data_IF_084272530921
#
_entry.id   IF_084272530921
#
_cell.length_a   1.000
_cell.length_b   1.000
_cell.length_c   1.000
_cell.angle_alpha   90.00
_cell.angle_beta   90.00
_cell.angle_gamma   90.00
#
_symmetry.space_group_name_H-M   'P 1'
#
loop_
_entity.id
_entity.type
_entity.pdbx_description
1 polymer ?
#
# COMPACT_ATOMS: atom_id res chain seq x y z
N UNK A 1 -18.35 38.08 -16.87
CA UNK A 1 -17.79 37.21 -16.06
C UNK A 1 -17.76 36.10 -15.80
N UNK A 2 -17.62 34.95 -16.56
CA UNK A 2 -18.10 33.42 -16.53
C UNK A 2 -17.72 32.62 -15.30
N UNK A 3 -18.23 32.83 -14.24
CA UNK A 3 -17.79 31.52 -13.08
C UNK A 3 -17.39 30.56 -13.70
N UNK A 4 -16.15 30.13 -13.62
CA UNK A 4 -15.48 28.69 -14.15
C UNK A 4 -15.98 27.42 -12.64
N UNK A 5 -17.28 26.86 -13.18
CA UNK A 5 -17.35 26.26 -11.86
C UNK A 5 -16.44 24.70 -12.22
N UNK A 6 -15.38 24.65 -11.18
CA UNK A 6 -14.75 23.00 -11.66
C UNK A 6 -15.29 22.37 -11.06
N UNK A 7 -15.96 21.42 -11.55
CA UNK A 7 -16.74 20.18 -11.20
C UNK A 7 -15.55 19.04 -11.63
N UNK A 8 -15.57 18.64 -9.99
CA UNK A 8 -14.57 17.64 -9.87
C UNK A 8 -15.47 16.45 -10.29
N UNK A 9 -14.93 16.08 -11.49
CA UNK A 9 -15.71 14.75 -11.52
C UNK A 9 -14.55 13.39 -11.49
N UNK A 10 -15.22 12.29 -10.46
CA UNK A 10 -14.27 11.19 -10.50
C UNK A 10 -13.75 9.85 -11.60
N UNK A 11 -12.79 10.21 -11.68
CA UNK A 11 -11.71 9.49 -12.70
C UNK A 11 -12.88 8.25 -13.42
N UNK A 12 -12.96 7.15 -12.79
CA UNK A 12 -13.91 6.21 -13.15
C UNK A 12 -14.75 6.71 -13.93
N UNK A 13 -15.60 7.62 -13.83
CA UNK A 13 -16.89 8.07 -15.15
C UNK A 13 -15.88 8.13 -16.01
N UNK A 14 -14.55 8.90 -16.28
CA UNK A 14 -14.25 9.05 -18.21
C UNK A 14 -13.81 8.07 -18.49
N UNK A 15 -13.64 6.94 -17.95
CA UNK A 15 -13.03 5.72 -18.59
C UNK A 15 -14.35 4.92 -19.29
N UNK A 16 -15.85 4.78 -18.92
CA UNK A 16 -16.77 4.30 -19.39
C UNK A 16 -17.27 5.50 -20.76
N UNK A 17 -17.19 6.41 -20.62
CA UNK A 17 -16.89 7.79 -21.15
C UNK A 17 -16.32 7.03 -23.00
N UNK A 18 -15.32 6.89 -22.70
CA UNK A 18 -14.22 6.74 -23.30
C UNK A 18 -13.99 5.47 -24.09
N UNK A 19 -15.11 4.13 -23.58
CA UNK A 19 -15.64 3.51 -24.34
C UNK A 19 -16.89 3.48 -25.13
N UNK A 20 -17.59 4.40 -24.31
CA UNK A 20 -18.63 4.58 -25.23
C UNK A 20 -18.18 5.84 -26.35
N UNK A 21 -17.55 6.46 -26.57
CA UNK A 21 -17.42 7.35 -27.88
C UNK A 21 -16.48 6.12 -28.62
N UNK A 22 -15.78 5.75 -28.42
CA UNK A 22 -14.89 4.86 -29.03
C UNK A 22 -15.64 3.79 -30.05
N UNK A 23 -16.85 3.13 -28.96
CA UNK A 23 -17.56 2.18 -29.47
C UNK A 23 -18.26 2.26 -30.92
N UNK A 24 -18.86 3.62 -31.22
CA UNK A 24 -19.78 4.39 -31.82
C UNK A 24 -19.27 4.99 -33.05
N UNK A 25 -18.65 5.14 -33.64
CA UNK A 25 -17.86 5.61 -34.89
C UNK A 25 -16.96 5.42 -35.16
N UNK A 26 -16.64 5.10 -36.79
CA UNK A 26 -16.07 4.58 -37.72
C UNK A 26 -14.55 5.20 -37.14
N UNK A 27 -13.66 4.88 -37.45
CA UNK A 27 -12.07 4.70 -37.03
C UNK A 27 -11.51 6.00 -38.00
N UNK A 28 -12.07 6.75 -38.21
CA UNK A 28 -11.10 7.76 -39.46
C UNK A 28 -11.60 9.21 -39.01
N UNK A 29 -12.05 10.10 -38.31
CA UNK A 29 -12.29 10.88 -37.54
C UNK A 29 -12.29 11.31 -36.09
N UNK A 30 -12.17 12.05 -35.53
CA UNK A 30 -11.29 12.18 -33.82
C UNK A 30 -11.45 13.52 -34.12
N UNK A 31 -12.41 14.16 -33.36
CA UNK A 31 -12.02 16.09 -33.43
C UNK A 31 -10.96 16.51 -32.71
N UNK A 32 -10.86 17.44 -32.69
CA UNK A 32 -9.56 18.19 -32.21
C UNK A 32 -10.18 18.52 -30.44
N UNK A 33 -11.53 18.26 -30.22
CA UNK A 33 -11.51 18.63 -28.77
C UNK A 33 -11.78 16.98 -28.36
N UNK A 34 -11.93 16.12 -29.05
CA UNK A 34 -11.90 14.25 -28.63
C UNK A 34 -10.15 14.14 -28.36
N UNK A 35 -9.83 14.45 -29.48
CA UNK A 35 -7.96 14.71 -29.64
C UNK A 35 -7.19 15.18 -28.25
N UNK A 36 -7.95 16.18 -28.05
CA UNK A 36 -7.41 16.89 -26.33
C UNK A 36 -8.17 16.20 -25.21
N UNK A 37 -8.71 15.29 -25.15
CA UNK A 37 -9.36 14.55 -24.52
C UNK A 37 -8.98 13.45 -23.78
N UNK A 38 -8.60 12.68 -24.94
CA UNK A 38 -7.46 11.30 -24.92
C UNK A 38 -5.89 11.70 -24.51
N UNK A 39 -5.88 12.55 -24.83
CA UNK A 39 -4.29 13.47 -24.85
C UNK A 39 -4.23 13.76 -23.27
N UNK A 40 -5.16 14.26 -22.90
CA UNK A 40 -5.02 14.28 -21.25
C UNK A 40 -5.30 13.45 -20.54
N UNK A 41 -6.15 12.63 -20.88
CA UNK A 41 -6.35 10.86 -20.56
C UNK A 41 -5.07 10.46 -20.44
N UNK A 42 -4.62 10.30 -21.74
CA UNK A 42 -3.32 9.45 -22.09
C UNK A 42 -2.11 10.71 -20.59
N UNK A 43 -2.11 11.63 -20.60
CA UNK A 43 -0.81 12.49 -19.77
C UNK A 43 -1.20 11.98 -18.25
N UNK A 44 -2.43 11.91 -17.78
CA UNK A 44 -3.61 11.22 -16.58
C UNK A 44 -2.80 10.10 -16.63
N UNK A 45 -3.22 9.48 -17.12
CA UNK A 45 -2.76 7.94 -16.86
C UNK A 45 -1.12 7.34 -16.86
N UNK A 46 -0.19 8.39 -17.49
CA UNK A 46 0.92 8.30 -17.25
C UNK A 46 1.41 8.95 -16.44
N UNK A 47 0.95 10.10 -15.57
CA UNK A 47 1.36 10.58 -14.00
C UNK A 47 0.67 9.59 -13.07
N UNK A 48 -0.14 9.05 -13.43
CA UNK A 48 -0.29 7.85 -12.53
C UNK A 48 0.73 6.88 -12.62
N UNK A 49 0.62 6.47 -13.33
CA UNK A 49 1.72 5.49 -13.54
C UNK A 49 3.36 5.99 -13.09
N UNK A 50 3.58 6.85 -13.38
CA UNK A 50 5.08 7.50 -12.89
C UNK A 50 4.65 8.01 -11.54
N UNK A 51 3.88 8.50 -10.88
CA UNK A 51 3.77 8.92 -9.45
C UNK A 51 2.36 8.90 -8.59
N UNK A 52 2.41 7.61 -8.58
CA UNK A 52 1.24 7.27 -7.52
C UNK A 52 1.08 7.79 -6.09
N UNK A 53 -0.01 7.93 -5.44
CA UNK A 53 -0.50 8.51 -4.67
C UNK A 53 0.66 7.88 -3.33
N UNK A 54 1.27 6.81 -3.10
CA UNK A 54 2.54 6.54 -2.55
C UNK A 54 3.57 6.29 -2.69
N UNK A 55 4.66 6.68 -2.53
CA UNK A 55 5.99 6.28 -2.54
C UNK A 55 6.55 5.07 -2.05
N UNK A 56 7.44 4.12 -2.97
CA UNK A 56 8.34 3.34 -2.76
C UNK A 56 8.44 3.11 -0.93
N UNK A 57 8.30 2.32 -0.42
CA UNK A 57 8.90 1.68 1.20
C UNK A 57 9.79 0.79 1.51
N UNK A 58 9.95 0.64 2.37
CA UNK A 58 11.33 -0.30 3.23
C UNK A 58 10.30 -1.19 4.27
N UNK A 59 11.25 -2.21 4.52
CA UNK A 59 11.12 -2.80 5.80
C UNK A 59 12.20 -2.66 6.85
N UNK A 60 12.35 -2.38 7.51
CA UNK A 60 13.15 -2.30 8.65
C UNK A 60 13.22 -3.24 10.32
N UNK A 61 14.51 -4.22 10.82
CA UNK A 61 14.28 -4.99 11.97
C UNK A 61 14.95 -4.72 12.85
N UNK A 62 14.34 -4.57 14.37
CA UNK A 62 15.27 -5.06 15.00
C UNK A 62 15.42 -6.25 16.02
N UNK A 63 16.35 -6.92 15.80
CA UNK A 63 16.13 -8.54 16.73
C UNK A 63 16.25 -9.22 15.28
N UNK A 64 16.68 -10.59 15.34
CA UNK A 64 16.61 -11.77 14.16
C UNK A 64 15.94 -12.04 13.62
N UNK A 65 14.96 -11.91 12.61
CA UNK A 65 13.74 -12.12 11.93
C UNK A 65 14.23 -13.36 10.63
N UNK A 66 14.89 -14.44 10.98
CA UNK A 66 14.80 -15.61 10.00
C UNK A 66 13.85 -15.51 8.90
N UNK A 67 14.15 -15.90 7.61
CA UNK A 67 13.43 -16.27 6.28
C UNK A 67 12.80 -17.36 6.55
N UNK A 68 11.74 -17.93 6.22
CA UNK A 68 10.90 -19.54 5.76
C UNK A 68 10.13 -19.19 4.72
N UNK A 69 9.53 -20.54 4.47
CA UNK A 69 8.55 -20.82 3.62
C UNK A 69 7.73 -22.00 3.82
N UNK A 70 7.62 -22.23 5.49
CA UNK A 70 7.21 -23.55 5.59
C UNK A 70 5.80 -23.74 5.63
N UNK A 71 5.05 -22.73 6.12
CA UNK A 71 3.91 -22.46 6.39
C UNK A 71 3.14 -21.31 5.11
N UNK A 72 2.27 -21.96 4.01
CA UNK A 72 1.85 -21.39 3.00
C UNK A 72 0.92 -20.17 3.49
N UNK A 73 0.32 -19.23 2.75
CA UNK A 73 -0.39 -17.95 2.80
C UNK A 73 0.44 -16.70 2.69
N UNK A 74 2.20 -16.50 2.50
CA UNK A 74 2.64 -15.69 3.26
C UNK A 74 2.42 -14.54 1.60
N UNK A 75 2.84 -13.93 1.10
CA UNK A 75 3.03 -12.96 -0.10
C UNK A 75 4.26 -12.94 -0.31
N UNK A 76 4.40 -12.98 -1.94
CA UNK A 76 5.97 -12.84 -2.25
C UNK A 76 6.75 -14.53 -2.21
N UNK A 77 7.78 -14.36 -2.09
CA UNK A 77 8.81 -15.81 -2.18
C UNK A 77 9.08 -16.24 -0.90
N UNK A 78 8.59 -16.05 0.33
CA UNK A 78 8.38 -16.17 1.98
C UNK A 78 8.04 -15.16 3.08
N UNK A 79 8.51 -15.53 4.40
CA UNK A 79 7.83 -15.03 5.17
C UNK A 79 9.46 -14.58 6.00
N UNK A 80 9.29 -13.36 7.32
CA UNK A 80 10.11 -13.68 8.22
C UNK A 80 9.52 -13.55 9.32
N UNK A 81 10.14 -14.54 10.50
CA UNK A 81 9.40 -15.16 11.84
C UNK A 81 10.68 -14.74 12.90
N UNK A 82 9.74 -14.26 13.94
CA UNK A 82 10.57 -14.23 15.12
C UNK A 82 9.60 -14.66 16.53
N UNK A 83 10.11 -15.59 17.62
CA UNK A 83 9.57 -15.98 18.60
C UNK A 83 8.97 -15.27 19.67
N UNK A 84 7.83 -15.43 20.06
CA UNK A 84 7.39 -14.33 21.38
C UNK A 84 8.55 -13.93 22.23
N UNK A 85 8.47 -12.69 22.81
CA UNK A 85 8.85 -11.96 23.71
C UNK A 85 8.72 -11.33 24.30
N UNK A 86 9.78 -10.22 24.95
CA UNK A 86 8.86 -8.95 25.63
C UNK A 86 8.05 -7.51 24.50
N UNK A 87 8.89 -8.00 23.51
CA UNK A 87 8.41 -6.15 22.69
C UNK A 87 10.03 -6.17 21.95
N UNK A 88 11.10 -6.49 22.02
CA UNK A 88 12.33 -6.04 21.78
C UNK A 88 12.56 -6.94 20.44
N UNK A 89 11.79 -7.53 19.49
CA UNK A 89 12.19 -7.85 18.55
C UNK A 89 10.98 -7.23 17.71
N UNK A 90 11.58 -6.67 16.86
CA UNK A 90 10.38 -5.40 16.11
C UNK A 90 10.54 -5.13 14.41
N UNK A 91 9.37 -5.71 13.68
CA UNK A 91 9.41 -5.33 12.24
C UNK A 91 8.99 -4.42 11.88
N UNK A 92 9.14 -3.17 11.30
CA UNK A 92 9.02 -2.17 10.56
C UNK A 92 8.48 -2.18 9.31
N UNK A 93 7.44 -2.09 8.48
CA UNK A 93 7.17 -1.43 7.06
C UNK A 93 6.91 -0.12 6.97
N UNK A 94 7.80 0.77 6.44
CA UNK A 94 7.26 2.77 6.34
C UNK A 94 6.97 2.68 4.75
N UNK A 95 6.49 3.64 4.84
CA UNK A 95 5.70 4.35 3.65
C UNK A 95 5.75 6.14 3.77
N UNK A 96 6.25 6.47 2.04
CA UNK A 96 5.60 7.81 2.36
C UNK A 96 4.30 8.49 1.43
N UNK A 97 3.58 9.21 2.17
CA UNK A 97 2.35 9.74 1.33
C UNK A 97 2.39 10.78 0.95
N UNK A 98 2.13 10.87 -0.53
CA UNK A 98 2.26 11.57 -1.61
C UNK A 98 1.15 12.73 -1.79
N UNK A 99 -0.16 12.25 -1.14
CA UNK A 99 -1.55 12.73 -1.57
C UNK A 99 -2.35 13.10 -0.12
N UNK A 100 -2.80 13.81 0.53
CA UNK A 100 -3.80 13.60 2.01
C UNK A 100 -4.77 12.88 1.57
N UNK A 101 -4.95 11.75 2.70
CA UNK A 101 -6.42 11.42 2.17
C UNK A 101 -6.67 10.27 3.30
N UNK A 102 -7.62 9.61 3.81
CA UNK A 102 -8.07 8.48 4.37
C UNK A 102 -7.36 7.09 3.46
N UNK A 103 -6.78 6.33 4.44
CA UNK A 103 -5.77 4.95 4.01
C UNK A 103 -6.10 3.77 4.61
N UNK A 104 -6.91 2.84 4.06
CA UNK A 104 -6.56 1.19 4.68
C UNK A 104 -5.80 1.09 4.49
N UNK A 105 -5.47 0.05 5.95
CA UNK A 105 -4.11 -0.58 6.16
C UNK A 105 -4.60 -1.69 6.39
N UNK A 106 -3.99 -2.50 5.34
CA UNK A 106 -3.85 -4.82 5.73
C UNK A 106 -2.85 -5.18 5.74
N UNK A 107 -2.94 -6.05 6.70
CA UNK A 107 -1.23 -7.11 6.35
C UNK A 107 -1.70 -8.90 6.11
N UNK A 108 -1.13 -9.10 5.43
CA UNK A 108 -0.74 -10.40 5.27
C UNK A 108 0.09 -11.36 5.96
N UNK A 109 -0.14 -13.01 6.30
CA UNK A 109 0.71 -13.46 7.22
C UNK A 109 0.15 -15.13 6.10
N UNK A 110 1.63 -15.90 6.90
CA UNK A 110 1.71 -17.38 6.75
C UNK A 110 0.97 -17.18 8.38
N UNK A 111 -0.44 -18.54 8.25
CA UNK A 111 -1.06 -18.99 9.54
C UNK A 111 -0.74 -20.21 9.73
N UNK A 112 -0.23 -20.51 10.60
CA UNK A 112 -0.37 -21.81 11.49
C UNK A 112 -0.14 -21.54 13.05
N UNK A 113 -0.81 -22.75 13.82
CA UNK A 113 -1.27 -23.34 15.31
C UNK A 113 -0.09 -22.94 16.46
N UNK A 114 1.06 -22.76 15.79
CA UNK A 114 2.04 -22.07 16.76
C UNK A 114 2.28 -20.70 16.85
N UNK A 115 1.76 -19.87 15.92
CA UNK A 115 1.51 -18.44 15.77
C UNK A 115 0.69 -18.15 16.73
N UNK A 116 1.50 -16.54 16.85
CA UNK A 116 0.80 -16.04 18.02
C UNK A 116 -0.83 -15.27 17.46
N UNK A 117 -1.63 -15.68 18.49
CA UNK A 117 -2.86 -15.26 18.58
C UNK A 117 -2.99 -13.52 19.07
N UNK A 118 -1.96 -12.59 19.41
CA UNK A 118 -2.64 -11.20 19.95
C UNK A 118 -1.13 -10.75 19.11
N UNK A 119 -1.01 -11.47 18.30
CA UNK A 119 0.48 -10.09 17.46
C UNK A 119 -0.22 -8.59 17.67
N UNK A 120 0.69 -7.94 17.99
CA UNK A 120 0.68 -7.07 18.02
C UNK A 120 0.93 -5.51 16.95
N UNK A 121 0.11 -5.40 16.17
CA UNK A 121 0.56 -4.48 14.98
C UNK A 121 0.00 -3.03 15.31
N UNK A 122 1.10 -1.97 15.40
CA UNK A 122 0.84 -0.45 15.84
C UNK A 122 1.19 0.45 14.34
N UNK A 123 0.30 1.30 14.02
CA UNK A 123 -0.46 1.89 12.85
C UNK A 123 0.37 3.78 12.97
N UNK A 124 1.35 4.28 12.96
CA UNK A 124 1.67 5.23 13.09
C UNK A 124 1.03 6.32 11.87
N UNK A 125 0.33 7.47 12.69
CA UNK A 125 -0.39 7.91 10.96
C UNK A 125 -0.39 9.91 11.33
N UNK A 126 -1.26 10.18 10.43
CA UNK A 126 -0.91 11.69 10.90
C UNK A 126 -1.14 12.41 12.10
N UNK A 127 -0.05 13.39 12.25
CA UNK A 127 -0.31 13.99 13.98
C UNK A 127 0.42 13.24 14.99
N UNK A 128 1.27 12.42 14.24
CA UNK A 128 2.14 12.09 15.74
C UNK A 128 1.27 10.81 16.41
N UNK A 129 0.61 10.48 15.64
CA UNK A 129 -0.60 9.58 16.27
C UNK A 129 -0.41 8.21 16.09
N UNK A 130 -0.85 7.31 17.07
CA UNK A 130 -0.50 5.67 16.53
C UNK A 130 -2.13 4.86 17.20
N UNK A 131 -2.27 3.72 16.57
CA UNK A 131 -3.06 2.70 16.74
C UNK A 131 -2.35 0.96 16.97
N UNK A 132 -2.63 0.38 17.60
CA UNK A 132 -2.42 -0.70 17.87
C UNK A 132 -3.60 -1.66 17.77
N UNK A 133 -3.42 -2.69 17.00
CA UNK A 133 -4.41 -3.74 16.82
C UNK A 133 -3.79 -5.16 17.01
N UNK A 134 -4.73 -5.34 17.74
CA UNK A 134 -4.12 -7.07 17.53
C UNK A 134 -4.77 -8.04 16.57
N UNK A 135 -3.69 -8.90 16.26
CA UNK A 135 -4.25 -9.54 15.20
C UNK A 135 -3.76 -11.40 15.79
N UNK A 136 -4.77 -12.26 15.15
CA UNK A 136 -4.94 -13.43 15.27
C UNK A 136 -3.99 -14.55 14.09
N UNK A 137 -2.93 -14.56 13.92
CA UNK A 137 -2.06 -15.03 12.99
C UNK A 137 -2.21 -16.75 13.37
N UNK A 138 -2.90 -17.14 14.29
CA UNK A 138 -3.37 -18.82 13.82
C UNK A 138 -4.27 -18.98 12.92
N UNK A 139 -4.64 -17.99 12.19
CA UNK A 139 -6.30 -17.70 11.12
C UNK A 139 -6.08 -16.36 10.24
N UNK A 140 -6.48 -16.31 8.88
CA UNK A 140 -6.77 -15.73 7.99
C UNK A 140 -5.52 -15.84 7.12
N UNK A 141 -4.45 -16.54 7.04
CA UNK A 141 -3.28 -16.16 6.08
C UNK A 141 -3.76 -16.59 4.63
N UNK A 142 -2.83 -15.95 3.61
CA UNK A 142 -3.40 -15.60 2.64
C UNK A 142 -4.14 -14.80 2.50
N UNK A 143 -4.95 -14.08 3.48
CA UNK A 143 -6.05 -12.89 3.20
C UNK A 143 -5.31 -11.27 3.90
N UNK A 144 -6.04 -10.72 3.19
CA UNK A 144 -5.58 -9.27 3.55
C UNK A 144 -6.44 -8.84 4.82
N UNK A 145 -5.70 -9.12 5.90
CA UNK A 145 -6.71 -8.66 7.41
C UNK A 145 -6.61 -7.24 7.64
N UNK A 146 -7.55 -6.24 7.88
CA UNK A 146 -7.87 -4.85 7.96
C UNK A 146 -7.29 -4.44 9.53
N UNK A 147 -5.89 -3.54 9.68
CA UNK A 147 -5.56 -2.77 10.95
C UNK A 147 -6.97 -1.91 10.56
N UNK A 148 -7.67 -1.31 9.69
CA UNK A 148 -8.39 -0.30 9.81
C UNK A 148 -7.93 1.03 8.96
N UNK A 149 -8.14 2.25 9.00
CA UNK A 149 -8.56 3.31 8.72
C UNK A 149 -7.72 4.46 8.68
N UNK A 150 -6.49 4.85 8.12
CA UNK A 150 -6.45 5.93 9.15
C UNK A 150 -6.20 7.17 8.16
N UNK A 151 -5.51 8.60 8.82
CA UNK A 151 -5.65 10.18 8.17
C UNK A 151 -4.17 10.04 7.96
N UNK A 152 -3.44 10.43 6.58
CA UNK A 152 -2.61 10.71 6.49
C UNK A 152 -2.69 12.43 5.64
N UNK A 153 -1.60 13.06 5.97
CA UNK A 153 -1.06 14.18 4.79
C UNK A 153 -0.22 13.82 3.89
N UNK A 154 -0.18 15.05 3.25
CA UNK A 154 0.84 14.97 1.88
C UNK A 154 2.10 15.21 2.76
N UNK A 155 3.00 14.31 2.54
CA UNK A 155 4.85 14.49 3.32
C UNK A 155 4.48 13.73 4.49
N UNK A 156 3.57 13.11 4.90
CA UNK A 156 3.33 12.12 5.92
C UNK A 156 4.49 11.28 5.85
N UNK A 157 5.47 10.06 6.74
CA UNK A 157 5.94 9.10 6.70
C UNK A 157 5.15 8.52 7.48
N UNK A 158 4.26 7.65 6.84
CA UNK A 158 3.48 6.44 7.62
C UNK A 158 4.50 5.16 8.03
N UNK A 159 3.94 4.37 9.29
CA UNK A 159 4.83 3.11 9.52
C UNK A 159 3.70 2.63 9.97
N UNK A 160 4.22 0.67 9.82
CA UNK A 160 3.26 -0.39 10.09
C UNK A 160 4.22 -0.75 11.37
N UNK A 161 4.16 -1.08 12.33
CA UNK A 161 5.09 -1.52 13.08
C UNK A 161 4.46 -2.85 14.14
N UNK A 162 5.15 -3.98 13.83
CA UNK A 162 4.70 -5.55 14.36
C UNK A 162 5.91 -5.55 15.44
N UNK A 163 5.35 -6.03 16.76
CA UNK A 163 6.39 -6.31 17.74
C UNK A 163 6.31 -7.71 18.28
N UNK A 164 7.14 -8.26 18.57
CA UNK A 164 7.15 -9.89 19.68
C UNK A 164 6.42 -10.05 20.58
N UNK A 165 5.88 -8.52 21.18
CA UNK A 165 5.10 -9.03 22.41
C UNK A 165 4.23 -9.57 22.32
N UNK A 166 4.06 -11.18 21.88
CA UNK A 166 3.12 -12.25 21.55
C UNK A 166 3.03 -13.28 22.26
N UNK A 167 2.14 -14.29 22.31
CA UNK A 167 1.78 -15.41 22.66
C UNK A 167 2.72 -16.65 21.88
N UNK A 168 2.95 -16.43 21.38
CA UNK A 168 3.62 -17.48 20.03
C UNK A 168 4.31 -16.63 18.82
N UNK A 169 5.13 -17.56 17.76
CA UNK A 169 5.64 -17.23 16.90
C UNK A 169 5.05 -15.72 15.67
N UNK A 170 5.60 -14.73 15.75
CA UNK A 170 5.52 -13.89 14.89
C UNK A 170 5.63 -13.17 13.65
N UNK A 171 4.86 -13.43 13.01
CA UNK A 171 5.19 -13.36 11.17
C UNK A 171 4.82 -12.10 10.58
N UNK A 172 5.86 -11.59 10.17
CA UNK A 172 6.04 -10.71 9.74
C UNK A 172 6.05 -11.33 7.57
N UNK A 173 5.16 -10.83 7.38
CA UNK A 173 5.16 -10.62 5.62
C UNK A 173 4.84 -9.54 4.61
N UNK A 174 3.76 -9.10 4.66
CA UNK A 174 3.17 -7.71 3.93
C UNK A 174 2.17 -7.16 4.45
N UNK A 175 2.28 -5.45 4.32
CA UNK A 175 0.96 -4.46 4.56
C UNK A 175 0.63 -4.58 3.00
N UNK A 176 -0.24 -3.70 3.05
CA UNK A 176 -0.82 -3.25 2.10
C UNK A 176 -1.80 -2.13 2.49
N UNK A 177 -1.71 -1.15 1.57
CA UNK A 177 -2.13 0.08 1.73
C UNK A 177 -2.99 0.50 0.48
N UNK A 178 -4.34 1.10 1.05
CA UNK A 178 -5.35 2.01 -0.19
C UNK A 178 -6.10 2.77 -0.19
N UNK A 179 -5.94 3.84 -0.81
CA UNK A 179 -6.57 4.83 -0.56
C UNK A 179 -8.44 4.80 -0.92
N UNK A 180 -9.41 5.38 0.64
CA UNK A 180 -10.25 4.98 0.26
C UNK A 180 -10.99 5.34 -0.49
N UNK A 181 -10.65 6.66 -1.08
CA UNK A 181 -11.45 7.53 -2.07
C UNK A 181 -10.89 7.89 -3.26
N UNK A 182 -9.64 7.17 -3.51
CA UNK A 182 -8.42 6.52 -4.63
C UNK A 182 -7.78 5.39 -3.96
N UNK A 183 -8.99 4.42 -5.16
CA UNK A 183 -8.34 3.04 -4.72
C UNK A 183 -7.54 2.35 -5.95
N UNK A 184 -7.04 2.89 -7.03
CA UNK A 184 -5.91 3.31 -7.51
C UNK A 184 -4.79 3.23 -6.95
N UNK A 185 -4.94 3.89 -5.53
CA UNK A 185 -3.95 4.36 -4.65
C UNK A 185 -3.79 3.50 -4.06
N UNK A 186 -2.92 2.44 -4.51
CA UNK A 186 -2.08 0.94 -3.71
C UNK A 186 -1.08 0.87 -3.66
N UNK A 187 -0.47 0.34 -2.31
CA UNK A 187 0.74 -0.15 -2.23
C UNK A 187 1.47 -1.24 -1.54
N UNK A 188 1.98 -2.67 -1.77
CA UNK A 188 2.26 -3.12 -1.26
C UNK A 188 3.45 -3.10 -0.96
N UNK A 189 3.91 -3.54 0.69
CA UNK A 189 5.32 -3.82 0.78
C UNK A 189 5.52 -4.78 1.69
N UNK A 190 6.12 -5.62 1.12
CA UNK A 190 6.77 -7.03 1.66
C UNK A 190 7.92 -7.00 2.16
N UNK A 191 7.83 -8.42 2.94
CA UNK A 191 9.13 -8.42 3.92
C UNK A 191 10.55 -8.59 3.73
N UNK A 192 10.40 -8.44 1.68
CA UNK A 192 11.80 -8.43 1.36
C UNK A 192 12.22 -6.74 0.66
N UNK A 193 11.20 -5.73 1.02
CA UNK A 193 10.84 -4.48 0.48
C UNK A 193 12.55 -3.64 1.13
N UNK A 194 13.20 -3.82 -0.09
CA UNK A 194 15.10 -2.88 0.20
C UNK A 194 14.44 -1.50 -0.49
N UNK A 195 15.05 -0.88 0.67
CA UNK A 195 15.44 0.83 -0.26
C UNK A 195 16.45 -0.03 -1.96
N UNK A 196 15.88 0.37 -3.11
CA UNK A 196 16.13 0.95 -3.79
C UNK A 196 17.32 1.87 -3.81
N UNK A 197 18.20 1.66 -3.27
CA UNK A 197 19.54 2.94 -3.05
C UNK A 197 19.56 3.10 -4.85
N UNK A 198 18.99 4.04 -5.10
CA UNK A 198 19.11 5.27 -6.12
C UNK A 198 20.08 4.75 -6.85
N UNK A 199 20.32 4.03 -7.97
CA UNK A 199 21.35 3.21 -8.74
C UNK A 199 22.24 4.95 -9.70
N UNK A 200 22.56 6.02 -9.00
CA UNK A 200 23.33 6.79 -9.62
C UNK A 200 24.17 6.02 -10.13
N UNK A 201 23.83 5.69 -11.84
CA UNK A 201 24.53 5.69 -12.88
C UNK A 201 25.12 6.95 -13.27
N UNK A 202 26.30 7.92 -12.62
CA UNK A 202 27.35 8.88 -13.14
C UNK A 202 28.36 8.32 -13.64
N UNK A 203 29.07 8.50 -14.50
CA UNK A 203 30.05 8.43 -15.09
C UNK A 203 30.28 6.77 -16.09
N UNK A 204 30.50 7.35 -16.89
CA UNK A 204 31.77 7.87 -18.08
C UNK A 204 30.96 8.28 -19.40
#
# INVERSE_FOLDING_TARGET
MKRLLKLVFPVVFLGTVLFVMIGFRHLETLDAQELRVIEEFRKRMKLEAQGGALDEGRKQTVGEWPLSVNAHGYFGPDYQTHPAGDGSGIFTWTFRVKQAGNYQIFVNYASAPDRASNAPYTVYYHGGQSKTVIVNQKTGGGQWVSLGTFPFQKGDQGKVVLTNRADGFVIADAVKIVGTQNTWARLILDNRNALKTASGSGGR
#
